data_IF_153315673995
#
_entry.id   IF_153315673995
#
_cell.length_a   1.000
_cell.length_b   1.000
_cell.length_c   1.000
_cell.angle_alpha   90.00
_cell.angle_beta   90.00
_cell.angle_gamma   90.00
#
_symmetry.space_group_name_H-M   'P 1'
#
loop_
_entity.id
_entity.type
_entity.pdbx_description
1 polymer ?
#
# COMPACT_ATOMS: atom_id res chain seq x y z
N UNK A 1 -14.27 -2.27 -15.38
CA UNK A 1 -13.29 -2.16 -14.40
C UNK A 1 -13.20 -2.56 -13.14
N UNK A 2 -12.38 -3.23 -12.31
CA UNK A 2 -12.79 -3.96 -11.48
C UNK A 2 -12.39 -3.14 -10.15
N UNK A 3 -13.30 -3.17 -9.17
CA UNK A 3 -13.55 -2.29 -7.90
C UNK A 3 -12.40 -2.49 -6.94
N UNK A 4 -12.24 -0.82 -7.12
CA UNK A 4 -10.70 -1.30 -6.06
C UNK A 4 -11.26 -1.23 -4.64
N UNK A 5 -10.77 -2.49 -4.37
CA UNK A 5 -10.70 -2.67 -2.50
C UNK A 5 -9.48 -1.77 -1.78
N UNK A 6 -9.99 -0.72 -1.25
CA UNK A 6 -8.80 -0.23 -0.34
C UNK A 6 -8.26 -0.61 0.61
N UNK A 7 -7.39 -0.26 1.16
CA UNK A 7 -7.23 -1.09 2.19
C UNK A 7 -7.42 -0.37 3.71
N UNK A 8 -8.06 -0.46 4.32
CA UNK A 8 -8.23 -0.12 5.43
C UNK A 8 -7.13 0.00 7.02
N UNK A 9 -6.80 0.72 8.07
CA UNK A 9 -6.23 0.88 8.78
C UNK A 9 -4.93 1.03 8.67
N UNK A 10 -4.23 2.05 7.45
CA UNK A 10 -2.74 2.59 7.06
C UNK A 10 -3.06 3.99 6.38
N UNK A 11 -1.73 4.59 6.61
CA UNK A 11 -1.89 5.99 6.17
C UNK A 11 -0.61 6.20 5.76
N UNK A 12 0.07 7.02 4.81
CA UNK A 12 0.69 7.00 3.94
C UNK A 12 1.43 8.79 3.78
N UNK A 13 2.83 9.18 4.54
CA UNK A 13 3.11 10.33 4.18
C UNK A 13 4.56 10.34 3.73
N UNK A 14 4.46 11.10 2.29
CA UNK A 14 6.10 10.89 1.93
C UNK A 14 6.70 12.40 2.55
N UNK A 15 7.78 12.35 2.90
CA UNK A 15 8.76 13.57 3.13
C UNK A 15 9.75 13.12 2.91
N UNK A 16 10.37 14.31 1.94
CA UNK A 16 11.61 14.77 1.62
C UNK A 16 12.44 15.70 2.13
N UNK A 17 13.69 15.08 2.61
CA UNK A 17 14.53 15.48 4.24
C UNK A 17 15.65 16.29 3.06
N UNK A 18 16.05 17.50 2.94
CA UNK A 18 17.13 17.57 2.39
C UNK A 18 18.42 18.06 3.46
N UNK A 19 19.37 17.78 2.66
CA UNK A 19 20.77 17.84 3.75
C UNK A 19 21.59 19.00 3.39
N UNK A 20 22.27 19.43 4.99
CA UNK A 20 23.16 21.14 4.31
C UNK A 20 23.77 20.81 3.09
N UNK A 21 24.39 19.04 2.45
CA UNK A 21 25.37 19.91 1.26
C UNK A 21 24.43 19.53 -0.06
N UNK A 22 23.40 19.97 0.31
CA UNK A 22 22.88 20.04 -1.15
C UNK A 22 21.98 18.46 -1.45
N UNK A 23 22.30 17.30 -1.02
CA UNK A 23 21.86 16.16 -1.20
C UNK A 23 20.20 16.28 -0.31
N UNK A 24 19.45 14.99 -0.99
CA UNK A 24 18.36 15.04 -0.20
C UNK A 24 17.92 13.63 -0.30
N UNK A 25 17.08 13.01 0.54
CA UNK A 25 16.51 11.73 0.51
C UNK A 25 14.86 11.52 1.05
N UNK A 26 14.56 11.08 0.48
CA UNK A 26 12.91 11.06 0.75
C UNK A 26 12.42 9.71 1.30
N UNK A 27 11.69 9.88 2.82
CA UNK A 27 11.15 9.10 3.57
C UNK A 27 9.49 8.48 3.38
N UNK A 28 9.06 7.59 2.87
CA UNK A 28 7.84 7.19 3.17
C UNK A 28 7.25 6.24 4.13
N UNK A 29 6.58 7.54 5.00
CA UNK A 29 6.30 6.85 6.30
C UNK A 29 4.85 6.20 6.58
N UNK A 30 4.99 5.00 7.27
CA UNK A 30 3.55 4.65 7.15
C UNK A 30 3.31 4.48 8.85
N UNK A 31 1.82 5.13 9.18
CA UNK A 31 0.95 4.94 10.09
C UNK A 31 0.00 3.87 10.55
N UNK A 32 -0.24 2.96 11.25
CA UNK A 32 -0.97 1.56 10.97
C UNK A 32 -1.51 1.72 12.38
N UNK A 33 -3.44 1.74 12.49
CA UNK A 33 -4.16 1.38 13.19
C UNK A 33 -3.79 -0.43 13.25
N UNK A 34 -3.14 -1.00 14.39
CA UNK A 34 -2.62 -2.31 14.10
C UNK A 34 -4.52 -2.77 14.39
N UNK A 35 -5.50 -2.67 15.34
CA UNK A 35 -6.14 -3.94 15.11
C UNK A 35 -7.13 -3.53 13.80
N UNK A 36 -7.20 -2.14 12.97
CA UNK A 36 -7.99 -2.22 11.97
C UNK A 36 -7.31 -2.68 10.60
N UNK A 37 -5.92 -2.78 10.82
CA UNK A 37 -5.14 -3.51 10.07
C UNK A 37 -5.16 -4.84 10.17
N UNK A 38 -5.06 -5.41 11.18
CA UNK A 38 -4.88 -6.77 11.61
C UNK A 38 -6.24 -7.94 11.04
N UNK A 39 -7.60 -6.87 11.42
CA UNK A 39 -8.99 -7.12 10.49
C UNK A 39 -8.88 -7.85 9.63
N UNK A 40 -8.34 -6.30 8.80
CA UNK A 40 -8.28 -6.17 7.13
C UNK A 40 -7.63 -7.58 6.56
N UNK A 41 -6.60 -7.35 7.49
CA UNK A 41 -5.35 -8.75 6.69
C UNK A 41 -5.97 -9.76 6.47
N UNK A 42 -6.56 -10.33 7.88
CA UNK A 42 -7.28 -11.56 7.89
C UNK A 42 -8.46 -12.01 7.25
N UNK A 43 -9.50 -10.73 6.60
CA UNK A 43 -10.46 -10.54 6.22
C UNK A 43 -9.81 -10.91 4.32
N UNK A 44 -8.55 -10.43 3.89
CA UNK A 44 -7.86 -10.32 2.45
C UNK A 44 -6.59 -11.45 2.51
N UNK A 45 -6.63 -11.90 3.30
CA UNK A 45 -5.45 -13.23 3.18
C UNK A 45 -5.93 -14.49 2.52
N UNK A 46 -5.56 -14.04 1.34
CA UNK A 46 -5.34 -15.58 0.26
C UNK A 46 -4.96 -17.03 0.67
N UNK A 47 -5.40 -17.95 0.19
CA UNK A 47 -5.01 -19.74 0.67
C UNK A 47 -3.81 -19.82 0.97
N UNK A 48 -2.65 -19.33 0.50
CA UNK A 48 -1.60 -18.98 1.23
C UNK A 48 -0.79 -18.74 1.88
N UNK A 49 -1.35 -17.97 2.50
CA UNK A 49 -1.59 -17.20 3.93
C UNK A 49 -1.05 -15.44 3.41
N UNK A 50 -1.07 -14.94 2.20
CA UNK A 50 -0.30 -13.76 1.75
C UNK A 50 -1.28 -12.44 1.51
N UNK A 51 -1.22 -11.75 1.65
CA UNK A 51 -2.42 -10.33 1.34
C UNK A 51 -0.80 -9.49 0.27
N UNK A 52 -1.20 -9.01 -0.71
CA UNK A 52 -0.99 -7.88 -1.95
C UNK A 52 -1.57 -6.90 -1.92
N UNK A 53 -0.66 -5.74 -1.55
CA UNK A 53 -1.36 -4.09 -1.59
C UNK A 53 -0.32 -3.62 -2.67
N UNK A 54 -0.98 -2.41 -3.21
CA UNK A 54 -0.36 -1.64 -4.32
C UNK A 54 -0.82 -0.67 -3.43
N UNK A 55 0.65 0.45 -3.16
CA UNK A 55 1.08 1.52 -2.47
C UNK A 55 1.03 2.54 -3.42
N UNK A 56 -0.05 3.43 -3.93
CA UNK A 56 -0.26 4.25 -5.08
C UNK A 56 -0.05 6.13 -4.49
N UNK A 57 0.71 6.69 -5.33
CA UNK A 57 0.77 8.05 -5.17
C UNK A 57 -0.67 9.40 -5.40
N UNK A 58 -1.24 10.01 -4.39
CA UNK A 58 -2.15 11.05 -4.78
C UNK A 58 -1.57 12.14 -5.46
N UNK A 59 -2.67 12.57 -6.42
CA UNK A 59 -2.28 13.35 -7.21
C UNK A 59 -2.22 14.84 -6.29
N UNK A 60 -3.21 14.84 -5.10
CA UNK A 60 -2.87 15.51 -4.04
C UNK A 60 -2.76 15.35 -3.05
N UNK A 61 -2.28 15.85 -1.70
CA UNK A 61 -2.39 15.29 -0.32
C UNK A 61 -4.09 15.33 0.21
N UNK A 62 -4.21 14.47 1.18
CA UNK A 62 -5.77 14.94 1.76
C UNK A 62 -5.77 16.02 2.67
N UNK A 63 -6.71 16.03 3.47
CA UNK A 63 -6.72 16.86 4.59
C UNK A 63 -5.97 16.55 5.62
N UNK A 64 -5.74 15.44 5.67
CA UNK A 64 -4.62 14.50 7.08
C UNK A 64 -3.43 14.51 6.64
N UNK A 65 -3.13 15.11 5.45
CA UNK A 65 -1.36 15.10 5.15
C UNK A 65 -0.94 13.88 4.04
N UNK A 66 -1.98 13.36 4.24
CA UNK A 66 -1.51 11.89 3.46
C UNK A 66 -1.66 12.55 1.96
N UNK A 67 0.05 11.32 1.35
CA UNK A 67 0.32 11.71 0.04
C UNK A 67 0.01 10.45 -0.90
N UNK A 68 -0.06 9.32 -0.23
CA UNK A 68 -0.37 7.70 -0.82
C UNK A 68 -1.50 7.04 -0.22
N UNK A 69 -2.11 6.54 -1.07
CA UNK A 69 -3.03 5.23 -0.74
C UNK A 69 -2.58 4.24 -0.72
N UNK A 70 -3.33 3.09 -0.60
CA UNK A 70 -3.33 1.47 -0.77
C UNK A 70 -4.90 0.69 -1.16
N UNK A 71 -4.34 0.11 -2.06
CA UNK A 71 -5.51 -0.95 -2.48
C UNK A 71 -4.92 -2.16 -2.67
N UNK A 72 -5.78 -3.29 -2.43
CA UNK A 72 -5.81 -4.61 -2.74
C UNK A 72 -5.21 -5.40 -3.98
N UNK A 73 -4.13 -6.00 -4.11
CA UNK A 73 -3.95 -6.44 -5.48
C UNK A 73 -4.15 -7.85 -5.21
N UNK A 74 -5.49 -8.35 -6.06
CA UNK A 74 -5.71 -9.58 -6.75
C UNK A 74 -4.60 -10.45 -7.59
N UNK A 75 -3.82 -9.76 -7.31
CA UNK A 75 -2.64 -10.38 -8.51
C UNK A 75 -2.81 -12.19 -7.85
N UNK A 76 -2.98 -12.99 -8.67
CA UNK A 76 -2.68 -14.67 -8.67
C UNK A 76 -1.61 -14.75 -10.04
N UNK A 77 -1.03 -15.45 -9.72
CA UNK A 77 0.28 -15.51 -10.96
C UNK A 77 -0.64 -16.66 -11.43
N UNK A 78 -0.30 -16.33 -12.81
CA UNK A 78 -0.70 -17.15 -13.69
C UNK A 78 0.35 -18.32 -13.54
N UNK A 79 -0.70 -19.52 -13.33
CA UNK A 79 0.24 -20.88 -13.24
C UNK A 79 0.17 -21.33 -14.78
N UNK A 80 1.15 -20.78 -15.45
CA UNK A 80 1.63 -20.97 -16.85
C UNK A 80 1.71 -23.05 -16.64
N UNK A 81 0.44 -23.57 -16.72
CA UNK A 81 0.40 -24.91 -17.01
C UNK A 81 0.52 -25.12 -18.41
N UNK A 82 1.54 -24.33 -19.29
CA UNK A 82 1.35 -24.91 -20.20
C UNK A 82 1.80 -26.23 -20.81
N UNK A 83 1.86 -27.65 -20.44
CA UNK A 83 2.66 -28.78 -20.65
C UNK A 83 2.21 -29.22 -22.22
N UNK A 84 3.30 -28.14 -22.57
CA UNK A 84 3.39 -28.66 -24.05
C UNK A 84 5.08 -28.06 -24.95
#
# INVERSE_FOLDING_TARGET
MAEKKYVNGIWFTEKTINRNDGSSFTILKASIKSESFAVWLDENTNDRGYVNIDILKSRQANDKGNTHYATLNDYKPKTDNNPF
#
